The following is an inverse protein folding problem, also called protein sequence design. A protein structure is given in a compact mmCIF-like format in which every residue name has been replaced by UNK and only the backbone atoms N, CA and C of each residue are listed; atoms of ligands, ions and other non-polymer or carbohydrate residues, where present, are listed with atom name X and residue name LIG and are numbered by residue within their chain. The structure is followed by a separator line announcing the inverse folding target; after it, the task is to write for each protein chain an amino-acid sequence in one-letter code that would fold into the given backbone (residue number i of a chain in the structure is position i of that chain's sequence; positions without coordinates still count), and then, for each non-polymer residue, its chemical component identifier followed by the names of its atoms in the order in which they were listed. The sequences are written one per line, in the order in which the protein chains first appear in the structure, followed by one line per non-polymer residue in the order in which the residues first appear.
data_IF_098896940839
#
_entry.id   IF_098896940839
#
_cell.length_a   1.000
_cell.length_b   1.000
_cell.length_c   1.000
_cell.angle_alpha   90.00
_cell.angle_beta   90.00
_cell.angle_gamma   90.00
#
_symmetry.space_group_name_H-M   'P 1'
#
loop_
_entity.id
_entity.type
_entity.pdbx_description
1 polymer ?
#
# COMPACT_ATOMS: atom_id res chain seq x y z
N UNK A 1 11.15 18.77 -3.02
CA UNK A 1 12.43 18.93 -2.60
C UNK A 1 12.46 17.62 -1.66
N UNK A 2 11.52 17.40 -0.98
CA UNK A 2 12.01 15.97 0.24
C UNK A 2 12.67 14.14 -0.24
N UNK A 3 12.14 14.44 -1.88
CA UNK A 3 12.41 13.29 -2.66
C UNK A 3 13.95 13.02 -2.26
N UNK A 4 14.76 13.96 -3.44
CA UNK A 4 15.84 13.79 -3.44
C UNK A 4 16.65 13.43 -2.28
N UNK A 5 16.46 14.15 -1.31
CA UNK A 5 17.37 13.85 0.57
C UNK A 5 17.33 12.39 0.73
N UNK A 6 15.58 11.74 0.48
CA UNK A 6 15.72 10.85 1.19
C UNK A 6 16.19 9.63 0.79
N UNK A 7 15.83 9.68 -1.02
CA UNK A 7 16.53 8.72 -1.60
C UNK A 7 18.52 8.63 -1.75
N UNK A 8 18.54 10.12 -1.41
CA UNK A 8 20.25 10.00 -1.48
C UNK A 8 20.74 9.20 0.47
N UNK A 9 20.30 9.66 1.43
CA UNK A 9 19.84 8.70 2.63
C UNK A 9 19.91 7.20 2.52
N UNK A 10 19.24 6.73 1.35
CA UNK A 10 18.65 5.25 1.42
C UNK A 10 19.63 4.60 0.85
N UNK A 11 20.77 5.56 -0.72
CA UNK A 11 21.50 5.19 -1.03
C UNK A 11 22.48 4.80 -0.53
N UNK A 12 23.10 5.45 0.35
CA UNK A 12 24.16 5.94 1.85
C UNK A 12 23.99 4.36 2.36
N UNK A 13 22.90 3.79 2.58
CA UNK A 13 22.51 2.81 3.87
C UNK A 13 22.23 1.50 2.85
N UNK A 14 22.41 1.63 1.35
CA UNK A 14 22.53 0.19 0.51
C UNK A 14 23.71 -0.17 0.78
N UNK A 15 24.88 0.55 0.71
CA UNK A 15 25.97 -0.32 0.91
C UNK A 15 25.84 -1.11 2.33
N UNK A 16 25.33 -1.01 3.70
CA UNK A 16 25.06 -1.81 4.85
C UNK A 16 24.30 -2.91 4.69
N UNK A 17 23.03 -2.56 3.65
CA UNK A 17 22.05 -3.83 3.26
C UNK A 17 22.75 -5.24 2.49
N UNK A 18 22.07 -6.54 3.25
CA UNK A 18 22.16 -7.50 1.77
C UNK A 18 21.07 -7.82 1.47
N UNK A 19 19.34 -7.32 1.65
CA UNK A 19 18.45 -7.90 0.89
C UNK A 19 17.72 -7.02 1.17
N UNK A 20 16.98 -6.13 -0.21
CA UNK A 20 15.70 -5.50 -0.15
C UNK A 20 14.37 -6.46 0.04
N UNK A 21 13.95 -5.76 0.53
CA UNK A 21 12.07 -6.16 0.78
C UNK A 21 11.37 -5.03 0.51
N UNK A 22 10.37 -5.22 -0.95
CA UNK A 22 9.96 -4.18 -1.32
C UNK A 22 8.35 -4.32 -0.92
N UNK A 23 7.85 -3.70 -0.56
CA UNK A 23 6.71 -3.56 -0.12
C UNK A 23 5.71 -2.95 -0.77
N UNK A 24 4.39 -3.54 -1.38
CA UNK A 24 3.07 -2.68 -2.47
C UNK A 24 1.78 -2.99 -1.82
N UNK A 25 1.09 -2.09 -2.28
CA UNK A 25 -0.58 -2.72 -2.05
C UNK A 25 -0.56 -3.15 -3.32
N UNK A 26 -1.79 -4.20 -3.29
CA UNK A 26 -1.63 -4.59 -4.18
C UNK A 26 -2.85 -4.56 -4.65
N UNK A 27 -3.62 -3.85 -4.38
CA UNK A 27 -4.57 -3.00 -5.34
C UNK A 27 -4.26 -1.75 -6.35
N UNK A 28 -3.24 -1.82 -6.09
CA UNK A 28 -2.32 -0.58 -6.97
C UNK A 28 -0.77 -1.29 -7.68
N UNK A 29 -0.85 -2.65 -7.75
CA UNK A 29 0.41 -3.40 -8.29
C UNK A 29 1.07 -2.59 -9.19
N UNK A 30 1.04 -1.37 -9.92
CA UNK A 30 2.20 -0.71 -10.77
C UNK A 30 1.64 0.43 -10.93
N UNK A 31 1.20 1.15 -10.52
CA UNK A 31 0.82 3.02 -10.06
C UNK A 31 1.37 2.94 -8.89
N UNK A 32 1.69 2.00 -7.82
CA UNK A 32 2.25 2.11 -6.66
C UNK A 32 3.63 1.89 -6.92
N UNK A 33 4.32 1.86 -7.74
CA UNK A 33 5.45 1.16 -7.70
C UNK A 33 6.21 2.63 -9.07
N UNK A 34 7.04 3.45 -8.15
CA UNK A 34 8.15 4.10 -9.34
C UNK A 34 9.09 3.34 -9.79
N UNK A 35 8.91 3.11 -11.28
CA UNK A 35 10.14 2.43 -12.02
C UNK A 35 11.56 2.43 -12.27
N UNK A 36 11.65 4.21 -11.96
CA UNK A 36 13.15 4.81 -11.67
C UNK A 36 13.80 4.19 -10.54
N UNK A 37 12.89 4.29 -9.32
CA UNK A 37 13.95 4.04 -8.58
C UNK A 37 13.96 2.90 -7.99
N UNK A 38 13.52 1.63 -8.16
CA UNK A 38 13.01 0.46 -8.44
C UNK A 38 14.55 -0.53 -9.37
N UNK A 39 14.72 0.61 -10.61
CA UNK A 39 15.43 -0.61 -11.18
C UNK A 39 17.31 0.51 -10.68
N UNK A 40 17.27 1.25 -10.36
CA UNK A 40 18.45 1.68 -9.20
C UNK A 40 18.96 0.67 -8.32
N UNK A 41 17.74 0.63 -7.33
CA UNK A 41 17.80 -0.48 -6.39
C UNK A 41 18.22 -1.91 -6.61
N UNK A 42 17.50 -2.56 -8.11
CA UNK A 42 17.74 -4.03 -8.46
C UNK A 42 19.17 -3.96 -9.00
N UNK A 43 19.80 -2.84 -9.45
CA UNK A 43 21.18 -3.12 -9.77
C UNK A 43 21.93 -3.62 -8.48
N UNK A 44 21.56 -3.16 -7.52
CA UNK A 44 22.70 -3.19 -6.48
C UNK A 44 22.44 -4.23 -5.65
N UNK A 45 21.55 -4.64 -5.29
CA UNK A 45 21.13 -5.49 -4.15
C UNK A 45 20.16 -6.98 -4.50
N UNK A 46 20.14 -8.08 -4.22
CA UNK A 46 18.85 -9.17 -4.47
C UNK A 46 17.65 -8.29 -3.71
N UNK A 47 16.33 -8.72 -4.22
CA UNK A 47 15.24 -7.90 -4.40
C UNK A 47 14.03 -9.03 -3.85
N UNK A 48 13.14 -8.71 -2.81
CA UNK A 48 12.11 -9.47 -3.01
C UNK A 48 10.51 -8.33 -3.08
N UNK A 49 9.39 -8.52 -4.32
CA UNK A 49 8.64 -7.80 -4.06
C UNK A 49 7.46 -8.52 -3.07
N UNK A 50 6.85 -7.81 -2.44
CA UNK A 50 5.81 -8.41 -1.22
C UNK A 50 4.63 -7.68 -2.00
N UNK A 51 3.48 -8.02 -2.52
CA UNK A 51 2.63 -7.82 -2.84
C UNK A 51 1.27 -8.10 -1.58
N UNK A 52 1.10 -7.00 -0.78
CA UNK A 52 0.06 -6.76 0.32
C UNK A 52 -0.86 -6.64 0.13
N UNK A 53 -1.98 -6.53 1.04
CA UNK A 53 -3.34 -6.47 1.41
C UNK A 53 -4.42 -7.11 0.23
N UNK A 54 -3.66 -8.58 -0.16
CA UNK A 54 -4.15 -10.18 -1.10
C UNK A 54 -5.78 -9.86 -0.89
N UNK A 55 -6.07 -10.08 0.25
CA UNK A 55 -7.07 -9.73 0.67
C UNK A 55 -8.49 -8.81 -0.06
N UNK A 56 -7.79 -7.57 -0.58
CA UNK A 56 -8.17 -6.76 -1.18
C UNK A 56 -8.31 -6.66 -2.82
N UNK A 57 -8.23 -8.09 -3.48
CA UNK A 57 -8.33 -8.16 -4.34
C UNK A 57 -8.50 -9.69 -5.08
N UNK A 58 -8.99 -9.91 -6.51
CA UNK A 58 -9.21 -10.65 -6.84
C UNK A 58 -7.61 -11.43 -7.44
N UNK A 59 -7.44 -12.25 -6.55
CA UNK A 59 -5.96 -13.16 -6.69
C UNK A 59 -6.27 -14.34 -8.46
N UNK A 60 -7.56 -14.69 -8.60
CA UNK A 60 -7.90 -15.75 -9.57
C UNK A 60 -7.75 -15.21 -11.06
N UNK A 61 -8.23 -13.67 -10.56
CA UNK A 61 -8.22 -12.66 -12.01
C UNK A 61 -6.95 -12.20 -12.48
N UNK A 62 -5.80 -11.68 -11.20
CA UNK A 62 -4.70 -10.65 -11.43
C UNK A 62 -3.71 -11.09 -10.84
N UNK A 63 -3.65 -12.35 -10.21
CA UNK A 63 -1.95 -13.15 -10.13
C UNK A 63 -1.35 -12.94 -11.31
N UNK A 64 -1.77 -13.84 -11.99
CA UNK A 64 -0.48 -14.37 -13.46
C UNK A 64 -0.97 -13.22 -14.09
N UNK A 65 -1.48 -12.25 -14.62
CA UNK A 65 -1.10 -11.28 -15.29
C UNK A 65 -0.15 -10.19 -15.16
N UNK A 66 -0.15 -9.75 -13.23
CA UNK A 66 0.68 -9.52 -12.43
C UNK A 66 2.33 -9.82 -12.56
N UNK A 67 2.17 -11.26 -11.55
CA UNK A 67 3.88 -12.00 -12.49
C UNK A 67 3.68 -12.11 -13.57
N UNK A 68 3.51 -11.96 -14.33
CA UNK A 68 4.20 -11.87 -15.88
C UNK A 68 4.28 -11.02 -16.06
N UNK A 69 3.61 -9.30 -16.28
CA UNK A 69 4.25 -7.77 -16.09
C UNK A 69 5.40 -7.91 -15.70
N UNK A 70 5.60 -8.42 -14.41
CA UNK A 70 6.98 -8.22 -13.38
C UNK A 70 8.22 -8.84 -14.31
N UNK A 71 7.71 -10.59 -14.45
CA UNK A 71 8.79 -11.24 -15.34
C UNK A 71 9.47 -10.71 -16.43
N UNK A 72 8.32 -9.70 -16.81
CA UNK A 72 9.02 -8.72 -18.28
C UNK A 72 10.54 -7.86 -17.66
N UNK A 73 9.91 -7.31 -16.21
CA UNK A 73 10.44 -6.00 -15.81
C UNK A 73 11.84 -6.81 -15.19
N UNK A 74 12.11 -8.20 -15.25
CA UNK A 74 13.28 -8.46 -14.33
C UNK A 74 12.67 -8.79 -12.93
N UNK A 75 11.80 -8.76 -12.35
CA UNK A 75 11.18 -9.46 -11.08
C UNK A 75 11.16 -10.50 -11.09
N UNK A 76 12.13 -11.17 -10.08
CA UNK A 76 12.03 -12.56 -10.33
C UNK A 76 11.47 -13.40 -9.06
N UNK A 77 10.99 -12.84 -7.93
CA UNK A 77 10.64 -13.07 -6.88
C UNK A 77 9.53 -12.56 -6.49
N UNK A 78 8.35 -12.47 -5.89
CA UNK A 78 6.65 -12.33 -5.65
C UNK A 78 6.25 -12.71 -4.62
N UNK A 79 6.03 -12.77 -3.65
CA UNK A 79 5.37 -12.69 -2.58
C UNK A 79 3.78 -11.91 -2.64
N UNK A 80 2.69 -12.52 -2.18
CA UNK A 80 1.27 -12.19 -1.86
C UNK A 80 1.29 -12.54 -0.40
N UNK A 81 0.58 -11.62 0.09
CA UNK A 81 0.35 -11.39 1.38
C UNK A 81 -0.82 -10.24 2.02
N UNK A 82 -1.33 -10.94 3.13
CA UNK A 82 -2.31 -10.19 4.05
C UNK A 82 -1.53 -10.38 5.48
N UNK A 83 -0.41 -9.11 5.54
CA UNK A 83 0.57 -8.70 7.01
C UNK A 83 -0.48 -8.43 7.91
N UNK A 84 -1.95 -8.06 7.75
CA UNK A 84 -2.71 -7.70 8.71
C UNK A 84 -3.36 -9.36 9.60
N UNK A 85 -3.49 -10.47 8.42
CA UNK A 85 -3.95 -11.86 8.96
C UNK A 85 -3.06 -12.63 9.27
N UNK A 86 -1.45 -12.08 8.95
CA UNK A 86 -0.22 -12.99 9.44
C UNK A 86 -0.31 -14.25 8.93
N UNK A 87 -0.48 -14.60 7.41
CA UNK A 87 -0.30 -16.03 6.89
C UNK A 87 0.64 -16.58 7.15
N UNK A 88 0.92 -18.06 7.99
CA UNK A 88 1.54 -18.45 8.58
C UNK A 88 2.47 -18.94 7.47
N UNK A 89 1.81 -19.28 6.17
CA UNK A 89 2.43 -20.39 5.03
C UNK A 89 3.24 -19.29 4.44
N UNK A 90 2.33 -18.23 3.69
CA UNK A 90 3.44 -17.03 3.39
C UNK A 90 4.13 -16.51 4.15
N UNK A 91 4.62 -16.30 5.35
CA UNK A 91 5.91 -15.77 5.83
C UNK A 91 6.74 -16.57 5.98
N UNK A 92 6.52 -17.86 6.25
CA UNK A 92 7.41 -19.08 5.92
C UNK A 92 7.78 -19.01 4.64
N UNK A 93 7.16 -19.01 3.69
CA UNK A 93 7.69 -18.81 2.03
C UNK A 93 8.41 -17.79 1.98
N UNK A 94 8.12 -16.19 2.35
CA UNK A 94 9.16 -15.07 2.57
C UNK A 94 10.52 -15.85 3.05
N UNK A 95 10.24 -15.87 4.54
CA UNK A 95 11.75 -16.16 5.49
C UNK A 95 12.52 -17.23 4.85
N UNK A 96 12.09 -18.54 3.48
CA UNK A 96 12.98 -19.22 3.20
C UNK A 96 13.03 -18.77 1.87
N UNK A 97 12.82 -17.76 1.24
CA UNK A 97 13.06 -17.23 0.04
C UNK A 97 14.13 -15.82 0.17
N UNK A 98 13.95 -15.52 1.64
CA UNK A 98 14.77 -14.44 2.37
C UNK A 98 16.15 -15.31 2.36
N UNK A 99 16.01 -16.46 3.07
CA UNK A 99 17.27 -17.24 3.62
C UNK A 99 18.21 -17.94 2.49
N UNK A 100 17.79 -18.33 1.75
CA UNK A 100 17.89 -18.68 0.05
C UNK A 100 18.81 -17.60 -0.35
N UNK A 101 18.30 -16.47 -0.46
CA UNK A 101 18.73 -15.25 -1.79
C UNK A 101 20.05 -14.51 -0.41
N UNK A 102 20.13 -14.57 0.87
CA UNK A 102 20.86 -14.15 1.45
C UNK A 102 22.40 -15.10 1.74
N UNK A 103 22.31 -16.34 1.86
CA UNK A 103 23.33 -17.22 1.82
C UNK A 103 23.64 -17.78 -0.20
N UNK A 104 23.05 -17.04 -0.88
CA UNK A 104 23.53 -17.32 -2.51
C UNK A 104 24.28 -16.00 -2.69
N UNK A 105 24.03 -14.75 -2.04
CA UNK A 105 24.56 -13.68 -2.30
C UNK A 105 26.02 -13.03 -1.62
N UNK A 106 26.76 -12.94 -2.55
CA UNK A 106 28.10 -12.88 -1.67
C UNK A 106 28.75 -11.53 -1.28
N UNK A 107 28.83 -11.77 -0.10
CA UNK A 107 29.08 -10.66 1.09
C UNK A 107 30.25 -9.79 1.14
N UNK A 108 30.92 -9.37 -0.35
CA UNK A 108 31.97 -8.47 -0.75
C UNK A 108 32.39 -7.57 0.62
N UNK A 109 33.56 -7.78 0.90
CA UNK A 109 34.05 -6.94 2.17
C UNK A 109 33.32 -7.20 3.96
N UNK A 110 32.41 -7.71 3.81
CA UNK A 110 31.98 -8.37 5.03
C UNK A 110 31.63 -9.87 5.68
N UNK A 111 32.42 -10.33 5.08
CA UNK A 111 32.72 -12.15 5.44
C UNK A 111 33.07 -12.04 7.33
N UNK A 112 33.38 -10.90 7.60
CA UNK A 112 33.11 -11.23 9.44
C UNK A 112 32.30 -10.61 10.01
N UNK A 113 31.00 -9.96 9.38
CA UNK A 113 29.40 -10.13 9.97
C UNK A 113 28.97 -11.37 9.58
N UNK A 114 28.69 -11.88 10.66
CA UNK A 114 27.66 -12.92 10.76
C UNK A 114 26.08 -12.92 10.53
N UNK A 115 26.04 -11.79 10.95
CA UNK A 115 24.49 -10.81 10.78
C UNK A 115 24.07 -10.57 9.75
N UNK A 116 23.12 -10.61 9.02
CA UNK A 116 22.72 -10.32 7.70
C UNK A 116 21.64 -8.64 8.26
N UNK A 117 22.06 -8.19 7.41
CA UNK A 117 21.07 -6.94 7.12
C UNK A 117 19.82 -6.62 5.97
N UNK A 118 18.80 -6.21 6.35
CA UNK A 118 18.09 -6.34 5.45
C UNK A 118 17.14 -4.96 5.67
N UNK A 119 16.64 -3.89 4.12
CA UNK A 119 15.62 -2.84 4.08
C UNK A 119 14.55 -3.35 3.90
N UNK A 120 13.16 -3.24 4.49
CA UNK A 120 12.38 -2.97 3.99
C UNK A 120 11.58 -1.71 3.13
N UNK A 121 11.68 -1.36 1.92
CA UNK A 121 11.26 -0.24 1.31
C UNK A 121 9.79 -0.20 1.20
N UNK A 122 9.17 0.92 0.93
CA UNK A 122 7.88 1.15 0.32
C UNK A 122 7.19 2.44 0.63
N UNK A 123 6.20 2.85 -0.34
CA UNK A 123 5.42 4.12 -0.12
C UNK A 123 4.29 4.25 1.24
N UNK A 124 3.83 4.83 2.14
CA UNK A 124 3.29 5.22 2.95
C UNK A 124 2.40 3.93 3.47
N UNK A 125 1.45 3.24 4.36
CA UNK A 125 0.52 3.26 4.56
C UNK A 125 0.73 1.32 3.82
N UNK A 126 1.12 1.07 2.68
CA UNK A 126 1.58 -0.21 2.53
C UNK A 126 1.48 -1.81 3.50
N UNK A 127 2.03 -1.28 4.49
CA UNK A 127 1.80 -2.60 5.61
C UNK A 127 3.40 -3.14 5.97
N UNK A 128 4.34 -1.79 5.74
CA UNK A 128 5.46 -2.72 6.18
C UNK A 128 5.49 -2.47 7.55
N UNK A 129 5.44 -1.49 8.66
CA UNK A 129 5.52 -2.19 9.80
C UNK A 129 4.82 -3.28 10.13
N UNK A 130 3.30 -3.68 9.81
CA UNK A 130 2.75 -4.91 9.57
C UNK A 130 3.44 -5.91 9.31
N UNK A 131 3.67 -6.00 8.31
CA UNK A 131 5.62 -7.01 7.71
C UNK A 131 6.65 -7.54 8.53
N UNK A 132 7.09 -6.16 9.47
CA UNK A 132 7.88 -6.08 10.35
C UNK A 132 7.42 -6.87 11.69
N UNK A 133 6.35 -6.60 11.81
CA UNK A 133 5.95 -7.52 13.05
C UNK A 133 5.52 -8.55 12.97
N UNK A 134 5.20 -8.95 11.92
CA UNK A 134 4.19 -10.70 11.64
C UNK A 134 5.63 -11.20 11.13
N UNK A 135 6.77 -11.08 10.74
CA UNK A 135 7.79 -11.60 10.55
C UNK A 135 8.58 -11.87 12.00
N UNK A 136 8.95 -10.50 12.51
CA UNK A 136 9.10 -10.91 13.95
C UNK A 136 8.04 -11.78 15.02
N UNK A 137 6.65 -11.69 15.07
CA UNK A 137 6.25 -12.60 15.80
C UNK A 137 6.57 -14.22 15.62
N UNK A 138 6.07 -14.53 13.64
CA UNK A 138 6.33 -15.75 13.30
C UNK A 138 7.76 -15.88 13.96
N UNK A 139 8.63 -15.46 13.61
CA UNK A 139 10.11 -16.12 13.64
C UNK A 139 10.78 -16.22 14.92
N UNK A 140 10.14 -15.13 15.79
CA UNK A 140 11.05 -15.32 17.17
C UNK A 140 9.70 -15.47 18.51
N UNK A 141 8.25 -15.80 18.09
CA UNK A 141 7.61 -16.05 19.02
C UNK A 141 6.91 -14.64 19.59
N UNK A 142 7.32 -13.18 19.91
CA UNK A 142 7.39 -12.02 20.14
C UNK A 142 6.35 -11.46 19.66
N UNK A 143 5.43 -11.27 20.77
CA UNK A 143 3.86 -10.89 21.09
C UNK A 143 4.11 -9.29 21.40
N UNK A 144 4.96 -8.44 21.47
CA UNK A 144 4.97 -6.84 20.77
C UNK A 144 5.38 -6.48 19.67
N UNK A 145 4.84 -5.86 19.55
CA UNK A 145 4.96 -4.82 18.44
C UNK A 145 6.84 -4.16 18.16
N UNK A 146 7.48 -4.39 17.24
CA UNK A 146 8.60 -3.33 17.37
C UNK A 146 8.75 -2.09 16.83
N UNK A 147 7.26 -2.13 15.88
CA UNK A 147 7.15 -0.69 15.07
C UNK A 147 5.73 -0.17 15.30
N UNK A 148 5.48 0.46 16.01
CA UNK A 148 3.72 1.22 16.02
C UNK A 148 3.60 1.53 14.51
N UNK A 149 2.21 0.80 14.39
CA UNK A 149 1.41 1.20 13.13
C UNK A 149 0.54 2.50 12.96
N UNK A 150 1.00 3.39 12.52
CA UNK A 150 0.54 4.91 12.39
C UNK A 150 -0.85 4.72 11.50
N UNK A 151 -2.11 5.00 12.03
CA UNK A 151 -2.91 5.03 10.68
C UNK A 151 -2.89 6.07 9.59
N UNK A 152 -2.08 7.11 9.81
CA UNK A 152 -2.10 8.28 9.07
C UNK A 152 -0.32 8.33 8.15
N UNK A 153 -0.52 8.39 7.12
CA UNK A 153 0.20 8.31 6.09
C UNK A 153 1.29 9.66 6.80
N UNK A 154 2.53 9.44 7.01
CA UNK A 154 3.83 10.13 7.47
C UNK A 154 3.98 10.01 9.21
N UNK A 155 3.09 9.57 9.79
CA UNK A 155 3.55 9.22 10.90
C UNK A 155 3.79 7.78 11.13
N UNK A 156 5.36 6.77 10.92
CA UNK A 156 6.07 5.97 11.23
C UNK A 156 6.76 6.71 12.29
N UNK A 157 6.78 6.45 13.49
CA UNK A 157 7.01 6.54 14.80
C UNK A 157 9.02 6.17 14.90
N UNK A 158 10.38 6.56 14.29
CA UNK A 158 10.96 6.17 14.59
C UNK A 158 11.44 4.71 14.85
N UNK A 159 11.20 3.85 13.82
CA UNK A 159 12.30 2.44 14.28
C UNK A 159 13.24 2.63 15.22
N UNK A 160 13.79 2.54 16.85
CA UNK A 160 14.55 2.20 17.33
C UNK A 160 15.57 1.49 16.39
N UNK A 161 16.61 2.04 15.52
CA UNK A 161 17.79 1.80 14.79
C UNK A 161 18.02 0.44 14.49
N UNK A 162 17.61 -0.57 14.49
CA UNK A 162 17.99 -2.15 14.78
C UNK A 162 16.69 -3.27 14.95
N UNK A 163 15.64 -3.31 13.86
CA UNK A 163 14.78 -4.63 14.33
C UNK A 163 15.32 -6.50 14.26
N UNK A 164 15.39 -6.97 15.06
CA UNK A 164 16.02 -8.49 14.93
C UNK A 164 14.43 -8.92 14.13
N UNK A 165 14.69 -9.66 13.30
CA UNK A 165 13.30 -10.64 13.12
C UNK A 165 14.23 -12.51 13.21
N UNK A 166 15.03 -12.71 12.56
CA UNK A 166 15.22 -14.08 12.94
C UNK A 166 16.81 -14.36 13.49
N UNK A 167 17.17 -15.86 14.41
CA UNK A 167 18.34 -15.68 15.27
C UNK A 167 18.91 -16.95 14.30
N UNK A 168 18.62 -17.06 13.40
CA UNK A 168 19.50 -18.21 12.48
C UNK A 168 19.14 -18.18 11.07
N UNK A 169 20.07 -17.52 10.17
CA UNK A 169 21.01 -16.48 10.53
C UNK A 169 20.12 -15.52 10.92
N UNK A 170 21.16 -14.93 11.76
CA UNK A 170 21.03 -13.58 12.48
C UNK A 170 20.28 -12.50 11.25
N UNK A 171 19.39 -11.85 11.25
CA UNK A 171 18.81 -11.53 10.52
C UNK A 171 18.18 -9.68 11.05
N UNK A 172 18.38 -8.50 11.09
CA UNK A 172 18.12 -7.69 11.31
C UNK A 172 17.35 -6.34 10.25
N UNK A 173 16.53 -5.78 10.58
CA UNK A 173 16.11 -4.46 9.81
C UNK A 173 16.28 -3.67 10.04
N UNK A 174 17.25 -2.71 8.70
CA UNK A 174 17.81 -1.65 9.05
C UNK A 174 16.51 -0.66 9.18
N UNK A 175 16.45 0.63 9.62
CA UNK A 175 15.42 1.83 9.55
C UNK A 175 14.86 1.55 8.20
N UNK A 176 13.89 1.96 8.20
CA UNK A 176 12.68 1.81 7.05
C UNK A 176 12.15 3.43 6.90
N UNK A 177 12.94 4.10 6.06
CA UNK A 177 12.56 5.56 5.46
C UNK A 177 11.33 4.98 4.62
N UNK A 178 9.86 5.45 5.73
CA UNK A 178 8.78 5.30 4.70
C UNK A 178 8.34 6.41 4.17
N UNK A 179 9.35 6.59 2.98
CA UNK A 179 9.41 7.79 1.95
C UNK A 179 10.31 7.11 0.50
N UNK A 180 9.10 6.43 -0.31
CA UNK A 180 8.80 6.97 -1.58
C UNK A 180 7.50 7.70 -1.45
N UNK A 181 7.26 8.82 -1.98
CA UNK A 181 6.24 9.56 -2.51
C UNK A 181 6.29 9.19 -3.77
N UNK A 182 5.87 8.17 -4.80
CA UNK A 182 5.78 8.10 -5.81
C UNK A 182 5.71 9.80 -6.50
N UNK A 183 6.74 9.89 -7.42
CA UNK A 183 6.69 11.19 -8.18
C UNK A 183 5.25 10.84 -9.17
N UNK A 184 4.46 11.07 -8.95
CA UNK A 184 3.24 10.98 -9.42
C UNK A 184 3.18 11.63 -11.23
N UNK A 185 3.51 10.24 -11.64
CA UNK A 185 3.02 10.69 -13.03
C UNK A 185 2.04 11.42 -13.84
N UNK A 186 0.96 11.09 -13.26
CA UNK A 186 -0.06 11.85 -13.50
C UNK A 186 -1.15 12.16 -11.98
N UNK A 187 -2.42 12.40 -12.69
CA UNK A 187 -3.58 12.73 -12.00
C UNK A 187 -3.70 11.28 -11.08
N UNK A 188 -4.36 10.53 -12.53
CA UNK A 188 -5.18 9.23 -12.25
C UNK A 188 -4.15 8.48 -11.33
N UNK A 189 -2.52 8.18 -11.56
CA UNK A 189 -2.18 7.62 -10.49
C UNK A 189 -2.00 8.19 -8.77
N UNK A 190 -2.22 9.17 -8.99
CA UNK A 190 -2.04 10.47 -7.54
C UNK A 190 -3.69 9.78 -6.82
N UNK A 191 -4.74 9.94 -7.69
CA UNK A 191 -6.11 9.38 -6.91
C UNK A 191 -6.18 7.80 -7.39
N UNK A 192 -5.56 7.14 -7.64
CA UNK A 192 -5.51 5.51 -7.09
C UNK A 192 -4.77 5.73 -6.11
N UNK A 193 -3.75 6.28 -5.73
CA UNK A 193 -2.61 5.66 -4.44
C UNK A 193 -3.88 6.87 -3.16
N UNK A 194 -4.35 7.51 -3.65
CA UNK A 194 -5.18 8.66 -2.39
C UNK A 194 -6.23 7.59 -1.94
N UNK A 195 -7.11 7.22 -3.15
CA UNK A 195 -8.04 5.65 -3.41
C UNK A 195 -7.66 4.84 -2.29
N UNK A 196 -6.41 4.05 -2.45
CA UNK A 196 -6.15 2.70 -1.35
C UNK A 196 -5.34 3.83 -0.01
N UNK A 197 -5.19 5.19 0.20
CA UNK A 197 -4.86 5.76 1.21
C UNK A 197 -3.49 5.55 1.45
N UNK A 198 -2.91 5.34 0.51
CA UNK A 198 -1.25 5.38 0.49
C UNK A 198 -0.81 7.31 0.45
N UNK A 199 -1.31 8.29 0.10
CA UNK A 199 -1.06 9.62 0.19
C UNK A 199 -1.67 10.01 1.63
N UNK A 200 -1.08 11.38 1.81
CA UNK A 200 -1.20 12.14 3.18
C UNK A 200 -2.81 12.87 2.97
N UNK A 201 -4.01 12.37 3.83
CA UNK A 201 -5.22 13.06 3.45
C UNK A 201 -4.98 14.94 3.61
N UNK A 202 -3.92 15.42 4.14
CA UNK A 202 -4.05 16.88 3.95
C UNK A 202 -3.47 16.73 2.38
N UNK A 203 -3.30 16.27 1.20
CA UNK A 203 -3.11 16.36 -0.22
C UNK A 203 -4.17 15.92 -0.88
N UNK A 204 -5.03 15.86 -0.10
CA UNK A 204 -5.98 15.42 -1.32
C UNK A 204 -7.58 15.44 -0.39
N UNK A 205 -8.39 15.85 -0.85
CA UNK A 205 -10.25 16.46 -0.32
C UNK A 205 -10.68 15.06 -0.74
N UNK A 206 -11.55 13.98 0.56
CA UNK A 206 -12.43 13.07 0.64
C UNK A 206 -12.96 13.44 -0.76
N UNK A 207 -13.75 14.42 -1.35
CA UNK A 207 -14.42 15.13 -2.26
C UNK A 207 -14.03 14.41 -3.62
N UNK A 208 -12.82 14.88 -3.62
CA UNK A 208 -12.29 14.59 -4.93
C UNK A 208 -11.90 13.04 -5.33
N UNK A 209 -11.65 12.38 -4.20
CA UNK A 209 -10.94 11.06 -4.02
C UNK A 209 -12.62 10.02 -3.91
N UNK A 210 -13.54 10.47 -3.80
CA UNK A 210 -15.25 10.25 -4.20
C UNK A 210 -15.54 10.11 -5.48
N UNK A 211 -15.32 11.48 -5.70
CA UNK A 211 -15.13 11.65 -7.24
C UNK A 211 -14.88 10.53 -7.98
N UNK A 212 -13.11 10.36 -7.84
CA UNK A 212 -12.95 9.47 -8.76
C UNK A 212 -13.39 8.09 -8.72
N UNK A 213 -13.66 7.97 -7.71
CA UNK A 213 -14.15 6.36 -6.89
C UNK A 213 -15.35 6.00 -8.20
N UNK A 214 -16.28 7.32 -7.90
CA UNK A 214 -17.53 7.17 -8.82
C UNK A 214 -17.36 6.81 -10.50
N UNK A 215 -16.11 8.09 -10.76
CA UNK A 215 -15.80 7.71 -12.13
C UNK A 215 -15.29 6.45 -12.29
N UNK A 216 -14.25 6.19 -12.12
CA UNK A 216 -13.87 4.54 -11.82
C UNK A 216 -15.16 3.28 -12.00
N UNK A 217 -15.73 3.49 -11.00
CA UNK A 217 -16.81 2.51 -10.93
C UNK A 217 -17.94 2.77 -12.32
N UNK A 218 -18.06 4.14 -12.95
CA UNK A 218 -19.10 4.44 -13.86
C UNK A 218 -18.74 3.51 -14.82
N UNK A 219 -16.96 3.81 -15.65
CA UNK A 219 -16.31 3.55 -16.26
C UNK A 219 -16.55 1.79 -16.64
N UNK A 220 -16.95 1.02 -15.68
CA UNK A 220 -16.78 -0.52 -15.36
C UNK A 220 -18.08 -0.71 -15.19
N UNK A 221 -19.22 -0.33 -15.52
CA UNK A 221 -20.65 -0.60 -15.69
C UNK A 221 -20.62 -1.01 -14.21
N UNK A 222 -20.25 -0.87 -13.03
CA UNK A 222 -20.14 -1.24 -11.06
C UNK A 222 -21.14 -0.44 -10.76
N UNK A 223 -22.42 -0.89 -10.73
CA UNK A 223 -23.34 -0.35 -9.85
C UNK A 223 -23.81 -0.60 -8.56
N UNK A 224 -22.82 -1.33 -8.00
CA UNK A 224 -23.39 -2.43 -6.74
C UNK A 224 -23.24 -1.15 -6.01
N UNK A 225 -22.76 -0.19 -5.81
CA UNK A 225 -22.26 0.61 -4.80
C UNK A 225 -23.95 1.44 -4.40
N UNK A 226 -24.65 1.16 -5.23
CA UNK A 226 -26.10 1.84 -4.83
C UNK A 226 -26.63 0.72 -3.87
N UNK A 227 -26.79 -0.68 -4.42
CA UNK A 227 -27.38 -1.49 -3.33
C UNK A 227 -26.57 -2.00 -1.92
N UNK A 228 -25.30 -1.27 -2.05
CA UNK A 228 -24.23 -1.44 -1.20
C UNK A 228 -24.86 -0.18 -0.18
N UNK A 229 -25.09 0.69 -0.39
CA UNK A 229 -25.21 2.01 -0.29
C UNK A 229 -27.39 2.38 0.50
N UNK A 230 -27.74 1.02 0.26
CA UNK A 230 -29.18 1.55 0.36
C UNK A 230 -29.63 2.80 -0.57
N UNK A 231 -28.99 3.10 -1.66
CA UNK A 231 -29.81 4.26 -2.41
C UNK A 231 -30.60 3.46 -3.66
N UNK A 232 -31.61 3.83 -3.60
CA UNK A 232 -33.12 4.06 -4.70
C UNK A 232 -32.44 4.96 -5.37
N UNK A 233 -33.04 4.29 -6.64
CA UNK A 233 -32.93 4.93 -8.15
C UNK A 233 -31.56 4.34 -9.48
N UNK A 234 -31.43 5.19 -10.24
CA UNK A 234 -30.59 5.14 -11.33
C UNK A 234 -29.27 6.01 -10.62
N UNK A 235 -28.65 4.75 -11.87
CA UNK A 235 -26.71 5.39 -11.74
C UNK A 235 -26.83 7.03 -11.90
N UNK A 236 -25.42 7.83 -11.85
CA UNK A 236 -25.05 9.12 -11.92
C UNK A 236 -23.72 9.45 -11.77
N UNK A 237 -23.50 10.43 -12.66
CA UNK A 237 -21.91 10.62 -12.96
C UNK A 237 -21.86 11.96 -12.11
N UNK A 238 -23.33 12.85 -11.71
CA UNK A 238 -23.10 13.76 -10.91
C UNK A 238 -22.47 13.35 -9.28
N UNK A 239 -21.79 13.43 -8.91
CA UNK A 239 -21.29 13.41 -7.68
C UNK A 239 -21.73 14.01 -6.40
N UNK A 240 -21.65 14.93 -6.84
CA UNK A 240 -22.98 16.03 -5.46
C UNK A 240 -24.83 15.30 -5.62
N UNK A 241 -24.97 14.98 -6.73
CA UNK A 241 -26.31 13.79 -6.40
C UNK A 241 -26.09 12.76 -5.68
N UNK A 242 -25.16 11.89 -6.60
CA UNK A 242 -25.08 10.47 -5.16
C UNK A 242 -24.77 11.29 -3.64
N UNK A 243 -24.31 11.96 -3.41
CA UNK A 243 -23.97 12.51 -2.29
C UNK A 243 -24.85 12.63 -1.39
N UNK A 244 -26.09 13.91 -1.80
CA UNK A 244 -26.76 14.14 -1.56
C UNK A 244 -27.96 12.89 -1.15
N UNK A 245 -27.93 12.01 -1.90
CA UNK A 245 -28.61 10.56 -1.38
C UNK A 245 -28.16 9.46 -1.04
N UNK A 246 -27.01 9.67 -0.59
CA UNK A 246 -26.58 8.94 0.62
C UNK A 246 -27.05 9.52 1.61
N UNK A 247 -26.93 11.23 1.69
CA UNK A 247 -26.98 11.97 3.26
C UNK A 247 -28.79 11.57 3.16
N UNK A 248 -29.56 11.66 2.62
CA UNK A 248 -30.95 11.33 3.05
C UNK A 248 -31.14 9.91 3.43
N UNK A 249 -30.36 8.81 2.69
CA UNK A 249 -30.41 7.67 2.96
C UNK A 249 -30.66 7.00 4.53
N UNK A 250 -29.38 8.08 4.32
CA UNK A 250 -28.92 7.49 5.72
C UNK A 250 -28.19 8.68 7.07
N UNK A 251 -29.42 9.82 6.76
CA UNK A 251 -29.76 11.15 7.54
C UNK A 251 -28.29 11.52 8.50
N UNK A 252 -27.66 12.02 7.01
CA UNK A 252 -26.11 12.30 7.26
C UNK A 252 -26.08 13.43 7.79
N UNK A 253 -26.51 14.30 9.14
CA UNK A 253 -26.47 15.64 9.15
C UNK A 253 -25.28 15.95 10.04
N UNK A 254 -24.90 17.53 9.85
CA UNK A 254 -23.98 18.33 11.01
C UNK A 254 -24.14 19.45 11.05
N UNK A 255 -24.02 19.93 12.14
CA UNK A 255 -24.63 21.07 12.78
C UNK A 255 -23.51 21.82 12.45
N UNK A 256 -23.73 23.28 11.54
CA UNK A 256 -22.16 24.16 11.75
C UNK A 256 -23.03 25.49 11.79
N UNK A 257 -21.63 26.39 12.41
CA UNK A 257 -22.09 27.59 12.43
C UNK A 257 -22.14 28.85 11.06
N UNK A 258 -23.19 29.30 10.81
CA UNK A 258 -23.62 30.12 9.93
C UNK A 258 -23.92 31.52 10.60
N UNK A 259 -23.19 32.46 10.24
CA UNK A 259 -22.87 33.56 11.45
C UNK A 259 -22.90 33.41 12.65
N UNK A 260 -24.35 33.39 13.32
CA UNK A 260 -24.24 33.84 14.49
C UNK A 260 -25.29 32.53 14.73
N UNK A 261 -25.56 31.75 14.65
CA UNK A 261 -26.98 30.46 14.49
C UNK A 261 -26.44 29.56 13.86
N UNK A 262 -26.64 28.08 14.73
CA UNK A 262 -26.42 26.98 14.34
C UNK A 262 -27.38 26.20 13.13
N UNK A 263 -26.98 26.26 11.84
CA UNK A 263 -28.21 25.48 10.83
C UNK A 263 -27.24 24.15 11.03
N UNK A 264 -28.45 23.32 10.78
CA UNK A 264 -28.42 21.70 10.71
C UNK A 264 -27.88 21.54 9.08
N UNK A 265 -27.04 20.82 8.30
CA UNK A 265 -26.70 20.79 6.91
C UNK A 265 -26.49 19.58 7.11
N UNK A 266 -26.92 18.68 5.17
CA UNK A 266 -25.91 17.45 5.22
C UNK A 266 -24.65 17.44 4.99
N UNK A 267 -24.32 15.93 5.61
CA UNK A 267 -22.29 15.92 5.96
C UNK A 267 -22.29 15.66 4.73
N UNK A 268 -22.10 16.03 3.59
CA UNK A 268 -21.09 15.62 2.42
C UNK A 268 -20.35 15.38 2.55
N UNK A 269 -19.40 15.52 3.69
CA UNK A 269 -17.89 15.03 3.47
C UNK A 269 -17.75 13.49 4.83
N UNK A 270 -18.87 13.61 5.12
CA UNK A 270 -18.72 12.10 5.76
C UNK A 270 -19.96 10.94 4.68
N UNK A 271 -20.76 11.11 3.91
CA UNK A 271 -21.42 10.81 3.00
C UNK A 271 -19.98 9.99 2.17
N UNK A 272 -19.17 11.37 1.40
CA UNK A 272 -18.14 10.89 0.82
C UNK A 272 -16.88 9.77 1.19
N UNK A 273 -16.77 9.91 2.13
CA UNK A 273 -15.93 9.32 3.01
C UNK A 273 -16.46 7.67 3.52
N UNK A 274 -18.14 7.71 3.90
CA UNK A 274 -18.94 6.07 3.53
C UNK A 274 -19.14 5.36 2.05
N UNK A 275 -18.71 6.00 0.77
CA UNK A 275 -18.46 5.56 -0.49
C UNK A 275 -17.03 5.36 -0.48
N UNK A 276 -16.00 6.09 0.30
CA UNK A 276 -14.16 5.63 -0.48
C UNK A 276 -14.09 4.15 0.62
N UNK A 277 -15.39 3.92 1.56
CA UNK A 277 -14.92 3.07 2.48
C UNK A 277 -15.44 1.70 2.10
N UNK A 278 -16.26 2.11 1.24
CA UNK A 278 -16.83 1.09 0.16
C UNK A 278 -15.48 -0.04 -0.14
N UNK A 279 -14.88 0.81 -0.87
CA UNK A 279 -13.18 0.48 -1.71
C UNK A 279 -12.79 0.03 -0.73
N UNK A 280 -11.95 0.83 0.15
CA UNK A 280 -10.99 0.59 1.02
C UNK A 280 -11.29 -0.55 2.08
N UNK A 281 -12.86 -1.30 2.16
CA UNK A 281 -13.37 -2.46 3.07
C UNK A 281 -13.55 -3.63 2.36
N UNK A 282 -12.92 -3.30 0.71
CA UNK A 282 -13.26 -4.35 0.04
C UNK A 282 -15.07 -5.07 -0.04
N UNK A 283 -15.87 -3.63 -0.10
CA UNK A 283 -17.27 -4.88 -0.24
C UNK A 283 -17.81 -4.48 -1.68
N UNK A 284 -16.91 -3.92 -2.85
CA UNK A 284 -17.50 -3.58 -3.80
C UNK A 284 -16.81 -5.51 -4.71
N UNK A 285 -17.20 -4.99 -6.07
CA UNK A 285 -16.98 -6.32 -6.48
C UNK A 285 -15.49 -6.70 -7.20
N UNK A 286 -14.66 -5.63 -7.13
CA UNK A 286 -13.17 -5.50 -7.64
C UNK A 286 -12.68 -4.54 -6.92
N UNK A 287 -11.39 -4.61 -6.81
CA UNK A 287 -10.57 -3.08 -5.77
C UNK A 287 -9.33 -3.09 -6.16
N UNK A 288 -8.79 -4.08 -7.92
CA UNK A 288 -7.45 -3.22 -8.39
C UNK A 288 -7.93 -2.57 -9.48
N UNK A 289 -7.28 -1.19 -9.18
CA UNK A 289 -6.77 -0.32 -10.02
C UNK A 289 -6.39 0.11 -11.26
N UNK A 290 -4.98 -0.77 -11.25
CA UNK A 290 -4.57 -1.34 -12.70
C UNK A 290 -5.09 -1.83 -13.68
N UNK A 291 -6.37 -2.61 -13.32
CA UNK A 291 -6.64 -3.36 -14.05
C UNK A 291 -6.39 -2.99 -15.98
N UNK A 292 -6.78 -1.53 -15.80
CA UNK A 292 -6.25 -1.36 -17.14
C UNK A 292 -4.64 -1.11 -18.18
N UNK A 293 -3.97 -1.36 -16.32
CA UNK A 293 -2.64 -1.12 -17.28
C UNK A 293 -1.84 -2.78 -17.65
N UNK A 294 -2.95 -4.23 -16.69
CA UNK A 294 -2.68 -4.78 -17.35
C UNK A 294 -3.61 -5.57 -18.44
N UNK A 295 -4.31 -5.08 -19.26
CA UNK A 295 -4.80 -5.37 -20.65
C UNK A 295 -4.22 -4.70 -21.33
N UNK A 296 -3.72 -3.36 -21.35
CA UNK A 296 -2.98 -3.03 -22.14
C UNK A 296 -1.73 -4.19 -22.60
N UNK A 297 -2.16 -4.96 -23.50
CA UNK A 297 -0.62 -5.32 -24.35
C UNK A 297 -0.25 -4.38 -24.64
N UNK A 298 1.78 -4.57 -23.92
CA UNK A 298 2.84 -3.55 -24.53
C UNK A 298 2.92 -4.03 -26.05
#
# INVERSE_FOLDING_TARGET
MHMSVQLKKMEGKLRTVDLIIEVHDARVPISGRNPQFYNKLYGVRPHILVLNKRDLIDLKKYKRPIEEYYAEQGVQTIIWTDCKRRLSKTLHELRTKMVEMLNETQRYNREVKTEYQIMVVGIPNVGKSSLINSLRSTNLGMKHNAVVEGARPGVTVRVQNRVRILDKPSVYILDTPGVLCPSHRNVDEAMKLALCDLILESQTSPHHVADYLLYWLNKREDFSYLNLLGIDGEPTDDLNRLLLRICAAHDLRVKRLVGSEYAERWDMERAANMLVTLFRKNKLSDCCLDHDLLNRGY
#
